data_IF_431317964385
#
_entry.id   IF_431317964385
#
_cell.length_a   1.000
_cell.length_b   1.000
_cell.length_c   1.000
_cell.angle_alpha   90.00
_cell.angle_beta   90.00
_cell.angle_gamma   90.00
#
_symmetry.space_group_name_H-M   'P 1'
#
loop_
_entity.id
_entity.type
_entity.pdbx_description
1 polymer ?
#
# COMPACT_ATOMS: atom_id res chain seq x y z
N UNK A 1 17.31 -1.68 -12.54
CA UNK A 1 17.84 -1.08 -11.44
C UNK A 1 17.82 0.10 -11.04
N UNK A 2 18.13 -0.06 -9.46
CA UNK A 2 18.47 1.58 -9.00
C UNK A 2 17.48 1.89 -8.36
N UNK A 3 16.84 0.94 -7.95
CA UNK A 3 15.40 1.00 -6.70
C UNK A 3 13.83 1.44 -7.69
N UNK A 4 13.83 1.70 -8.90
CA UNK A 4 12.46 1.60 -9.55
C UNK A 4 11.56 0.96 -9.30
N UNK A 5 11.62 -0.50 -8.29
CA UNK A 5 10.65 -1.37 -8.47
C UNK A 5 10.13 -2.27 -9.11
N UNK A 6 9.08 -2.57 -8.76
CA UNK A 6 8.04 -3.73 -9.85
C UNK A 6 7.07 -4.07 -9.21
N UNK A 7 6.11 -4.86 -9.90
CA UNK A 7 5.07 -5.24 -9.43
C UNK A 7 4.87 -5.98 -7.76
N UNK A 8 4.13 -5.45 -7.01
CA UNK A 8 4.15 -5.71 -5.51
C UNK A 8 5.66 -5.46 -5.12
N UNK A 9 6.94 -4.50 -5.29
CA UNK A 9 7.65 -3.87 -5.15
C UNK A 9 8.10 -2.54 -5.18
N UNK A 10 7.51 -1.70 -3.84
CA UNK A 10 7.50 -0.24 -4.15
C UNK A 10 8.89 0.56 -5.00
N UNK A 11 8.72 0.88 -5.91
CA UNK A 11 9.53 2.08 -6.08
C UNK A 11 10.50 3.23 -5.12
N UNK A 12 11.82 3.51 -5.37
CA UNK A 12 12.33 4.08 -4.13
C UNK A 12 12.80 5.43 -4.63
N UNK A 13 12.15 5.36 -6.15
CA UNK A 13 13.17 6.84 -6.51
C UNK A 13 11.42 7.99 -6.60
N UNK A 14 10.72 7.31 -6.29
CA UNK A 14 9.20 8.40 -6.15
C UNK A 14 8.96 8.68 -4.81
N UNK A 15 8.18 9.77 -4.70
CA UNK A 15 7.49 10.19 -3.47
C UNK A 15 6.74 9.61 -2.26
N UNK A 16 5.94 8.36 -3.35
CA UNK A 16 5.27 7.61 -2.32
C UNK A 16 5.64 6.77 -1.39
N UNK A 17 5.58 7.34 -0.27
CA UNK A 17 6.49 6.12 0.87
C UNK A 17 5.24 5.70 1.92
N UNK A 18 5.00 4.31 1.54
CA UNK A 18 3.62 3.87 2.27
C UNK A 18 3.94 3.95 3.75
N UNK A 19 5.09 3.53 4.42
CA UNK A 19 5.36 3.98 5.56
C UNK A 19 6.37 5.48 6.06
N UNK A 20 6.49 6.01 5.43
CA UNK A 20 6.91 7.55 5.40
C UNK A 20 8.31 7.21 5.07
N UNK A 21 8.43 8.48 4.42
CA UNK A 21 10.32 8.62 3.67
C UNK A 21 11.36 9.09 4.64
N UNK A 22 10.95 10.00 5.27
CA UNK A 22 12.10 10.41 6.60
C UNK A 22 13.25 9.59 6.89
N UNK A 23 14.46 9.84 7.11
CA UNK A 23 15.10 9.03 7.25
C UNK A 23 15.04 7.88 8.44
N UNK A 24 14.09 8.80 9.49
CA UNK A 24 14.07 7.74 10.67
C UNK A 24 13.00 6.63 10.33
N UNK A 25 12.27 6.93 9.44
CA UNK A 25 10.98 6.06 8.61
C UNK A 25 11.55 5.11 7.99
N UNK A 26 12.90 5.42 7.18
CA UNK A 26 13.51 4.32 6.14
C UNK A 26 14.24 3.47 7.21
N UNK A 27 14.98 4.01 8.05
CA UNK A 27 15.38 3.23 9.10
C UNK A 27 15.06 2.17 9.91
N UNK A 28 13.75 2.65 10.73
CA UNK A 28 13.17 1.23 10.84
C UNK A 28 12.59 0.80 10.30
N UNK A 29 12.28 0.91 8.59
CA UNK A 29 11.41 -0.13 8.19
C UNK A 29 13.01 -1.19 7.65
N UNK A 30 13.71 -0.60 7.70
CA UNK A 30 15.42 -1.87 7.17
C UNK A 30 15.16 -2.06 8.33
N UNK A 31 15.51 -1.93 9.77
CA UNK A 31 15.52 -2.52 10.96
C UNK A 31 14.62 -3.25 11.50
N UNK A 32 13.11 -3.24 11.32
CA UNK A 32 12.74 -4.45 11.72
C UNK A 32 11.64 -4.46 10.61
N UNK A 33 11.83 -4.61 9.30
CA UNK A 33 10.90 -4.83 8.00
C UNK A 33 9.53 -4.06 8.10
N UNK A 34 8.45 -4.81 7.58
CA UNK A 34 7.69 -5.18 7.19
C UNK A 34 6.55 -6.74 7.18
N UNK A 35 5.71 -6.52 8.21
CA UNK A 35 5.44 -8.19 8.38
C UNK A 35 6.28 -8.99 8.68
N UNK A 36 7.54 -8.66 9.14
CA UNK A 36 8.61 -9.75 9.27
C UNK A 36 8.73 -10.82 10.82
N UNK A 37 8.48 -11.92 10.21
CA UNK A 37 8.24 -12.99 11.35
C UNK A 37 9.24 -13.09 12.64
N UNK A 38 9.72 -12.74 12.08
CA UNK A 38 11.57 -12.65 12.79
C UNK A 38 11.85 -11.07 13.68
N UNK A 39 10.90 -10.57 13.98
CA UNK A 39 10.91 -9.36 14.64
C UNK A 39 9.60 -8.97 15.17
N UNK A 40 9.51 -8.68 17.06
CA UNK A 40 8.35 -8.36 17.11
C UNK A 40 7.88 -6.71 16.87
N UNK A 41 9.06 -5.80 16.80
CA UNK A 41 8.72 -4.56 16.01
C UNK A 41 8.28 -4.35 15.09
N UNK A 42 7.87 -5.54 13.91
CA UNK A 42 8.13 -4.73 12.84
C UNK A 42 6.40 -4.62 12.59
N UNK A 43 5.87 -3.95 11.36
CA UNK A 43 4.85 -3.40 10.85
C UNK A 43 3.82 -4.23 10.39
N UNK A 44 2.99 -4.58 11.31
CA UNK A 44 1.87 -5.54 11.05
C UNK A 44 0.67 -5.26 10.18
N UNK A 45 0.12 -3.91 9.94
CA UNK A 45 -0.95 -3.64 9.54
C UNK A 45 -1.29 -3.97 8.09
N UNK A 46 -2.52 -4.52 7.74
CA UNK A 46 -2.69 -5.23 6.46
C UNK A 46 -3.73 -5.02 6.16
N UNK A 47 -3.89 -4.71 4.87
CA UNK A 47 -5.42 -4.62 4.17
C UNK A 47 -6.37 -6.37 4.51
N UNK A 48 -7.46 -5.86 5.07
CA UNK A 48 -8.04 -7.27 5.08
C UNK A 48 -8.62 -8.14 3.50
N UNK A 49 -8.59 -9.61 3.50
CA UNK A 49 -9.27 -10.39 2.50
C UNK A 49 -10.78 -10.35 2.27
N UNK A 50 -11.38 -8.84 1.82
CA UNK A 50 -12.97 -9.31 2.13
C UNK A 50 -13.45 -9.66 1.29
N UNK A 51 -13.36 -10.16 0.00
CA UNK A 51 -13.43 -10.92 -0.77
C UNK A 51 -13.76 -12.54 -0.18
N UNK A 52 -12.52 -13.17 -0.16
CA UNK A 52 -12.21 -13.97 0.47
C UNK A 52 -12.94 -14.28 2.22
N UNK A 53 -12.28 -13.76 3.36
CA UNK A 53 -13.10 -13.55 4.36
C UNK A 53 -14.88 -13.36 4.60
N UNK A 54 -15.35 -13.47 3.09
CA UNK A 54 -16.66 -13.28 2.82
C UNK A 54 -17.65 -11.98 3.61
N UNK A 55 -16.72 -10.41 3.96
CA UNK A 55 -17.01 -9.47 3.97
C UNK A 55 -17.88 -8.87 2.85
N UNK A 56 -17.11 -8.91 1.86
CA UNK A 56 -18.35 -8.42 1.10
C UNK A 56 -18.10 -9.10 -0.42
N UNK A 57 -19.27 -9.00 -1.14
CA UNK A 57 -19.96 -10.24 -2.20
C UNK A 57 -18.81 -9.77 -3.23
N UNK A 58 -18.77 -11.01 -4.31
CA UNK A 58 -18.09 -10.56 -5.45
C UNK A 58 -18.62 -9.71 -6.17
N UNK A 59 -19.97 -8.91 -6.19
CA UNK A 59 -20.20 -7.54 -6.87
C UNK A 59 -20.48 -6.71 -6.32
N UNK A 60 -20.35 -6.52 -5.09
CA UNK A 60 -19.93 -5.08 -4.04
C UNK A 60 -18.51 -5.00 -4.28
N UNK A 61 -17.08 -6.15 -4.28
CA UNK A 61 -16.04 -5.85 -4.78
C UNK A 61 -15.97 -5.46 -5.75
N UNK A 62 -16.42 -5.64 -6.54
CA UNK A 62 -16.55 -4.93 -8.03
C UNK A 62 -17.18 -3.41 -8.33
N UNK A 63 -17.89 -3.03 -7.13
CA UNK A 63 -18.14 -2.13 -7.09
C UNK A 63 -17.33 -1.06 -6.13
N UNK A 64 -17.15 -1.17 -5.29
CA UNK A 64 -15.93 -0.46 -4.37
C UNK A 64 -14.49 -0.52 -5.49
N UNK A 65 -13.96 -1.71 -6.32
CA UNK A 65 -12.68 -1.34 -7.41
C UNK A 65 -13.51 -0.14 -7.97
N UNK A 66 -14.73 -0.50 -9.02
CA UNK A 66 -14.73 0.86 -9.94
C UNK A 66 -14.76 2.06 -8.95
N UNK A 67 -15.34 2.19 -7.56
CA UNK A 67 -15.39 3.64 -6.99
C UNK A 67 -14.00 3.87 -6.40
N UNK A 68 -13.00 3.45 -6.35
CA UNK A 68 -12.07 3.49 -5.93
C UNK A 68 -10.95 3.74 -7.24
N UNK A 69 -11.30 3.07 -8.56
CA UNK A 69 -10.84 3.84 -9.97
C UNK A 69 -11.45 5.07 -9.98
N UNK A 70 -12.47 5.69 -9.48
CA UNK A 70 -12.90 6.55 -10.18
C UNK A 70 -12.13 8.11 -8.91
N UNK A 71 -11.83 7.43 -7.64
CA UNK A 71 -10.94 8.40 -6.84
C UNK A 71 -9.92 8.56 -7.62
N UNK A 72 -8.93 7.92 -8.03
CA UNK A 72 -7.60 8.10 -8.58
C UNK A 72 -7.99 8.77 -10.49
N UNK A 73 -9.02 9.00 -10.23
CA UNK A 73 -9.60 9.56 -11.73
C UNK A 73 -9.36 8.76 -12.86
N UNK A 74 -9.34 7.12 -13.05
CA UNK A 74 -9.42 6.75 -13.84
C UNK A 74 -10.56 5.90 -14.18
N UNK A 75 -11.11 5.38 -15.60
CA UNK A 75 -11.81 5.09 -16.29
C UNK A 75 -12.32 4.03 -15.41
N UNK A 76 -14.00 3.80 -15.24
CA UNK A 76 -14.65 3.11 -14.75
C UNK A 76 -15.05 1.86 -15.93
N UNK A 77 -15.91 1.17 -15.25
CA UNK A 77 -17.40 -0.07 -16.00
C UNK A 77 -18.32 0.88 -16.27
N UNK A 78 -18.78 0.91 -17.64
CA UNK A 78 -20.09 1.52 -18.07
C UNK A 78 -20.96 1.10 -16.86
N UNK A 79 -22.06 2.06 -16.72
CA UNK A 79 -23.70 1.79 -15.67
C UNK A 79 -23.01 1.63 -14.59
N UNK A 80 -21.66 1.63 -13.21
CA UNK A 80 -21.25 0.97 -12.60
C UNK A 80 -22.19 1.78 -11.53
N UNK A 81 -22.77 1.32 -10.32
CA UNK A 81 -23.42 2.35 -9.52
C UNK A 81 -22.64 2.67 -8.60
N UNK A 82 -22.32 4.22 -8.76
CA UNK A 82 -21.11 5.21 -7.97
C UNK A 82 -21.72 5.74 -6.50
N UNK A 83 -22.92 5.71 -6.50
CA UNK A 83 -23.62 5.69 -4.89
C UNK A 83 -23.22 4.46 -3.96
N UNK A 84 -23.78 3.26 -4.82
CA UNK A 84 -23.05 1.90 -3.82
C UNK A 84 -21.83 1.81 -3.44
N UNK A 85 -21.21 2.04 -4.63
CA UNK A 85 -19.67 2.05 -4.69
C UNK A 85 -18.74 2.84 -3.46
N UNK A 86 -19.39 4.12 -3.54
CA UNK A 86 -19.14 5.24 -2.65
C UNK A 86 -19.61 4.86 -1.12
N UNK A 87 -21.08 4.08 -0.91
CA UNK A 87 -21.17 3.36 0.60
C UNK A 87 -20.29 2.56 0.75
N UNK A 88 -20.23 1.61 -0.14
CA UNK A 88 -19.38 0.38 0.31
C UNK A 88 -17.89 0.72 0.89
N UNK A 89 -17.53 1.70 0.03
CA UNK A 89 -15.67 2.56 0.81
C UNK A 89 -15.73 3.17 2.01
N UNK A 90 -17.11 3.99 2.32
CA UNK A 90 -16.96 4.49 3.30
C UNK A 90 -16.67 3.36 4.49
N UNK A 91 -17.58 2.40 4.45
CA UNK A 91 -17.79 1.41 5.28
C UNK A 91 -17.16 0.84 5.60
N UNK A 92 -16.06 0.02 5.05
CA UNK A 92 -15.19 -0.74 4.77
C UNK A 92 -13.48 -0.49 4.42
N UNK A 93 -13.42 0.92 3.81
CA UNK A 93 -11.72 1.49 3.00
C UNK A 93 -11.66 2.35 3.92
N UNK A 94 -12.70 3.54 3.87
CA UNK A 94 -12.05 5.35 4.19
C UNK A 94 -11.14 4.91 5.81
N UNK A 95 -11.69 3.76 6.97
CA UNK A 95 -10.89 4.16 8.19
C UNK A 95 -9.21 3.87 7.64
N UNK A 96 -9.20 3.31 6.93
CA UNK A 96 -7.27 3.08 6.56
C UNK A 96 -7.19 3.91 5.05
N UNK A 97 -7.84 4.37 4.49
CA UNK A 97 -7.21 5.00 3.15
C UNK A 97 -7.83 6.17 2.99
N UNK A 98 -8.78 6.63 4.43
CA UNK A 98 -9.36 8.11 4.08
C UNK A 98 -10.73 8.35 3.11
N UNK A 99 -11.55 8.92 3.87
CA UNK A 99 -12.40 9.60 2.97
C UNK A 99 -12.26 9.74 1.41
N UNK A 100 -11.41 10.46 1.12
CA UNK A 100 -10.83 10.81 -0.57
C UNK A 100 -9.81 9.78 -1.00
N UNK A 101 -9.51 8.63 -0.04
CA UNK A 101 -8.40 7.63 -0.68
C UNK A 101 -7.01 8.31 -0.55
N UNK A 102 -6.44 9.76 0.58
CA UNK A 102 -5.27 10.20 0.81
C UNK A 102 -4.26 8.97 1.17
N UNK A 103 -4.95 7.73 1.94
CA UNK A 103 -3.86 6.95 2.32
C UNK A 103 -3.97 7.49 3.84
N UNK A 104 -2.85 6.46 4.41
CA UNK A 104 -2.25 6.76 5.79
C UNK A 104 -1.02 6.14 6.33
N UNK A 105 0.13 6.80 6.23
CA UNK A 105 1.48 6.05 6.30
C UNK A 105 1.11 5.71 7.93
N UNK A 106 0.69 6.14 8.51
CA UNK A 106 1.02 5.10 9.95
C UNK A 106 0.37 3.45 10.14
N UNK A 107 -0.29 3.51 9.06
CA UNK A 107 -0.84 2.15 8.71
C UNK A 107 -0.33 1.64 7.46
N UNK A 108 0.31 2.29 6.61
CA UNK A 108 1.16 1.96 5.39
C UNK A 108 0.13 1.55 4.37
N UNK A 109 -1.02 2.59 4.37
CA UNK A 109 -2.32 2.38 3.63
C UNK A 109 -1.73 3.25 2.61
N UNK A 110 -1.73 2.82 1.19
CA UNK A 110 -1.33 3.29 -0.19
C UNK A 110 -2.58 4.39 -0.48
N UNK A 111 -2.19 6.08 -0.80
CA UNK A 111 -2.92 6.89 -1.46
C UNK A 111 -3.61 6.36 -2.69
N UNK A 112 -4.83 6.47 -2.80
CA UNK A 112 -5.91 5.83 -4.22
C UNK A 112 -6.00 6.73 -4.83
N UNK A 113 -5.77 7.76 -4.67
CA UNK A 113 -6.07 9.05 -5.33
C UNK A 113 -5.19 10.04 -6.30
N UNK A 114 -4.02 9.14 -6.58
CA UNK A 114 -2.72 8.99 -7.33
C UNK A 114 -2.77 8.49 -8.25
N UNK A 115 -1.42 8.50 -8.94
CA UNK A 115 -1.22 7.68 -10.48
C UNK A 115 0.04 6.49 -9.88
N UNK A 116 0.17 6.39 -8.80
CA UNK A 116 1.43 5.33 -8.32
C UNK A 116 0.03 4.19 -8.19
N UNK A 117 0.73 2.82 -8.35
CA UNK A 117 -0.06 1.48 -7.80
C UNK A 117 0.51 0.53 -7.89
N UNK A 118 0.89 0.11 -6.67
CA UNK A 118 2.23 -0.76 -6.34
C UNK A 118 1.46 -2.76 -7.30
N UNK A 119 0.26 -2.42 -7.25
CA UNK A 119 -0.43 -4.19 -7.75
C UNK A 119 -0.79 -3.81 -9.36
N UNK A 120 -0.72 -2.67 -9.78
CA UNK A 120 -1.66 -2.09 -10.78
C UNK A 120 -2.64 -1.39 -10.65
N UNK A 121 -3.47 -0.61 -11.65
CA UNK A 121 -4.71 -0.18 -11.34
C UNK A 121 -5.95 -0.43 -12.32
N UNK A 122 -5.10 -1.51 -13.11
CA UNK A 122 -6.77 -2.08 -13.50
C UNK A 122 -7.99 -2.39 -12.86
N UNK A 123 -8.81 -2.73 -13.29
CA UNK A 123 -10.13 -3.06 -12.64
C UNK A 123 -9.78 -4.57 -12.17
N UNK A 124 -9.29 -5.40 -13.30
CA UNK A 124 -8.95 -6.94 -12.32
C UNK A 124 -7.82 -6.92 -10.93
N UNK A 125 -6.90 -5.93 -11.29
CA UNK A 125 -5.82 -5.93 -10.21
C UNK A 125 -6.19 -5.28 -8.91
N UNK A 126 -7.29 -4.23 -8.88
CA UNK A 126 -8.36 -4.03 -7.44
C UNK A 126 -9.52 -4.59 -6.87
N UNK A 127 -9.52 -5.51 -7.98
CA UNK A 127 -10.57 -6.57 -7.45
C UNK A 127 -10.10 -7.60 -6.48
N UNK A 128 -8.64 -8.17 -7.41
CA UNK A 128 -7.80 -9.71 -6.50
C UNK A 128 -7.19 -8.79 -5.49
N UNK A 129 -6.72 -7.42 -5.27
CA UNK A 129 -6.54 -6.43 -4.26
C UNK A 129 -7.58 -7.01 -3.06
N UNK A 130 -9.02 -6.40 -3.45
CA UNK A 130 -9.67 -6.23 -3.20
C UNK A 130 -9.85 -7.56 -1.78
N UNK A 131 -10.17 -8.23 -2.74
CA UNK A 131 -10.99 -10.22 -2.32
C UNK A 131 -9.72 -10.49 -1.62
N UNK A 132 -8.55 -11.00 -2.34
CA UNK A 132 -7.61 -11.66 -1.23
C UNK A 132 -6.55 -10.93 -0.54
N UNK A 133 -6.49 -9.96 -0.31
CA UNK A 133 -5.21 -8.56 -0.01
C UNK A 133 -4.28 -8.99 -0.51
N UNK A 134 -3.08 -7.85 -0.84
CA UNK A 134 -2.08 -8.52 -1.42
C UNK A 134 -1.18 -7.51 -0.02
N UNK A 135 -0.95 -8.05 0.89
CA UNK A 135 0.43 -7.68 1.92
C UNK A 135 1.86 -8.21 1.36
N UNK A 136 2.62 -7.16 1.12
CA UNK A 136 4.24 -7.90 0.96
C UNK A 136 4.49 -7.82 2.12
N UNK A 137 5.95 -8.92 2.21
CA UNK A 137 6.58 -8.98 3.59
C UNK A 137 8.05 -8.65 2.93
N UNK A 138 8.54 -7.25 3.95
CA UNK A 138 9.64 -7.01 4.14
C UNK A 138 10.82 -8.02 4.90
N UNK A 139 11.73 -8.62 5.00
CA UNK A 139 12.61 -9.52 6.08
C UNK A 139 13.09 -8.14 6.93
N UNK A 140 13.10 -7.84 8.73
CA UNK A 140 13.94 -7.37 9.36
C UNK A 140 15.73 -7.72 9.38
N UNK A 141 16.07 -6.73 8.69
CA UNK A 141 17.57 -6.43 8.01
C UNK A 141 18.33 -6.13 9.81
N UNK A 142 18.33 -6.05 10.94
CA UNK A 142 18.94 -5.45 11.87
C UNK A 142 19.61 -7.15 12.47
N UNK A 143 18.77 -8.39 11.91
CA UNK A 143 19.51 -9.22 12.51
C UNK A 143 20.21 -9.89 11.08
N UNK A 144 20.68 -9.33 10.38
CA UNK A 144 21.71 -9.34 8.97
C UNK A 144 22.78 -8.14 8.73
N UNK A 145 22.81 -7.23 8.84
CA UNK A 145 23.35 -6.04 8.71
C UNK A 145 23.53 -5.23 10.34
N UNK A 146 25.02 -5.09 10.25
CA UNK A 146 25.43 -4.29 10.82
C UNK A 146 24.74 -2.93 11.55
N UNK A 147 24.65 -2.00 12.08
CA UNK A 147 24.22 -0.75 12.34
C UNK A 147 24.88 0.36 11.42
N UNK A 148 26.12 0.33 11.55
CA UNK A 148 26.40 1.20 10.50
C UNK A 148 26.06 0.71 9.08
N UNK A 149 25.94 -0.09 8.68
CA UNK A 149 25.36 -0.80 7.16
C UNK A 149 23.99 -0.30 6.95
N UNK A 150 23.28 -0.17 7.92
CA UNK A 150 21.60 -0.01 8.03
C UNK A 150 21.83 1.43 7.67
N UNK A 151 22.76 2.42 8.28
CA UNK A 151 22.29 3.99 8.38
C UNK A 151 22.88 3.78 6.79
N UNK A 152 23.98 3.64 6.42
CA UNK A 152 24.20 3.99 4.89
C UNK A 152 23.33 3.35 3.81
N UNK A 153 22.48 2.51 4.34
CA UNK A 153 21.27 2.40 3.37
C UNK A 153 20.12 3.01 3.64
N UNK A 154 19.85 3.68 4.81
CA UNK A 154 19.05 4.27 4.92
C UNK A 154 19.42 5.83 4.36
N UNK A 155 20.33 6.14 4.09
CA UNK A 155 20.73 7.48 3.47
C UNK A 155 20.75 7.27 2.07
N UNK A 156 21.27 6.22 1.69
CA UNK A 156 21.24 5.62 0.01
C UNK A 156 19.93 5.74 -0.21
N UNK A 157 18.79 5.11 0.18
CA UNK A 157 17.72 5.07 -0.17
C UNK A 157 17.06 6.17 -0.48
N UNK A 158 17.11 7.20 0.69
CA UNK A 158 16.50 8.63 0.83
C UNK A 158 17.00 9.69 -0.17
N UNK A 159 18.33 9.40 -0.40
CA UNK A 159 18.74 9.80 -1.70
C UNK A 159 18.44 9.79 -2.97
N UNK A 160 17.52 8.30 -3.13
CA UNK A 160 17.13 7.47 -4.63
C UNK A 160 15.95 8.54 -5.08
N UNK A 161 15.13 9.05 -3.78
CA UNK A 161 13.91 9.34 -4.80
C UNK A 161 12.79 11.02 -3.71
N UNK A 162 13.85 11.30 -2.66
CA UNK A 162 13.25 12.22 -2.21
C UNK A 162 12.28 12.19 -0.95
N UNK A 163 12.32 11.58 -0.49
CA UNK A 163 11.97 10.67 1.32
C UNK A 163 12.22 12.49 1.83
N UNK A 164 11.32 12.42 1.90
CA UNK A 164 10.45 14.18 2.89
C UNK A 164 9.40 13.43 4.35
#
# INVERSE_FOLDING_TARGET
LGGAGSKGYPNLNDDDWLWGGTLAEIQTTLEHGIRSTNDDKTRVSAMPAFGKDGVLKKEEVRLVANFVRSIGGLSTEAGFDKAKGAKIYEENCAACHGDKGAGNKELGAPNLADAIWLYGSGIEDIVETVTNSRAGLMPAWSGRLDPITIKSLTVYVHSLGGGK
#
